data_IF_510701113954
#
_entry.id   IF_510701113954
#
_cell.length_a   1.000
_cell.length_b   1.000
_cell.length_c   1.000
_cell.angle_alpha   90.00
_cell.angle_beta   90.00
_cell.angle_gamma   90.00
#
_symmetry.space_group_name_H-M   'P 1'
#
loop_
_entity.id
_entity.type
_entity.pdbx_description
1 polymer ?
#
# COMPACT_ATOMS: atom_id res chain seq x y z
N UNK A 1 7.10 -18.44 -22.73
CA UNK A 1 7.12 -17.56 -22.46
C UNK A 1 7.50 -16.25 -23.49
N UNK A 2 7.17 -16.45 -24.41
CA UNK A 2 7.91 -15.93 -26.16
C UNK A 2 7.47 -14.17 -25.83
N UNK A 3 6.74 -13.52 -25.42
CA UNK A 3 7.02 -11.85 -25.32
C UNK A 3 7.74 -11.81 -24.11
N UNK A 4 8.14 -12.22 -23.12
CA UNK A 4 9.14 -11.77 -21.66
C UNK A 4 10.01 -12.05 -22.63
N UNK A 5 10.73 -13.10 -23.10
CA UNK A 5 11.62 -13.70 -23.79
C UNK A 5 12.19 -12.52 -24.80
N UNK A 6 11.94 -12.41 -25.95
CA UNK A 6 11.89 -11.44 -26.81
C UNK A 6 12.04 -9.78 -25.79
N UNK A 7 11.41 -9.26 -24.84
CA UNK A 7 11.91 -8.16 -24.30
C UNK A 7 12.69 -8.09 -23.33
N UNK A 8 13.29 -9.30 -22.75
CA UNK A 8 14.44 -9.78 -22.39
C UNK A 8 16.16 -9.50 -23.15
N UNK A 9 16.05 -10.31 -24.11
CA UNK A 9 16.75 -10.52 -25.35
C UNK A 9 16.93 -8.69 -25.66
N UNK A 10 15.90 -7.87 -25.50
CA UNK A 10 15.92 -6.34 -26.44
C UNK A 10 16.22 -5.83 -25.38
N UNK A 11 16.76 -6.25 -24.33
CA UNK A 11 16.85 -5.45 -23.38
C UNK A 11 16.11 -4.09 -22.73
N UNK A 12 14.38 -4.11 -23.23
CA UNK A 12 13.40 -3.87 -22.76
C UNK A 12 12.86 -4.08 -21.23
N UNK A 13 13.21 -5.21 -20.56
CA UNK A 13 13.17 -5.97 -19.49
C UNK A 13 14.54 -6.26 -19.13
N UNK A 14 15.00 -5.84 -17.21
CA UNK A 14 15.88 -6.86 -17.30
C UNK A 14 15.62 -7.74 -16.03
N UNK A 15 16.60 -8.70 -15.79
CA UNK A 15 16.61 -9.78 -15.04
C UNK A 15 15.59 -9.96 -13.88
N UNK A 16 15.99 -8.53 -12.94
CA UNK A 16 14.96 -8.53 -11.68
C UNK A 16 13.03 -8.33 -12.55
N UNK A 17 12.64 -7.67 -13.50
CA UNK A 17 11.51 -7.87 -13.93
C UNK A 17 11.26 -9.50 -14.52
N UNK A 18 11.79 -9.84 -14.83
CA UNK A 18 11.97 -11.43 -15.54
C UNK A 18 11.51 -12.31 -14.20
N UNK A 19 11.69 -12.50 -13.05
CA UNK A 19 11.91 -13.09 -11.95
C UNK A 19 10.49 -13.13 -11.56
N UNK A 20 9.77 -11.31 -11.64
CA UNK A 20 8.83 -10.78 -11.15
C UNK A 20 7.49 -11.67 -12.13
N UNK A 21 7.75 -11.19 -13.34
CA UNK A 21 6.82 -11.73 -14.03
C UNK A 21 6.55 -13.10 -14.02
N UNK A 22 7.52 -13.82 -14.18
CA UNK A 22 7.61 -15.55 -13.92
C UNK A 22 7.13 -15.61 -12.55
N UNK A 23 7.83 -15.64 -11.32
CA UNK A 23 6.84 -15.61 -9.99
C UNK A 23 5.57 -15.11 -9.76
N UNK A 24 4.96 -14.77 -10.58
CA UNK A 24 3.74 -14.21 -10.57
C UNK A 24 2.18 -15.01 -11.62
N UNK A 25 3.05 -15.63 -12.02
CA UNK A 25 2.20 -16.50 -13.58
C UNK A 25 2.95 -17.87 -13.78
N UNK A 26 3.55 -18.19 -13.00
CA UNK A 26 4.21 -19.58 -13.16
C UNK A 26 3.27 -20.53 -12.89
N UNK A 27 1.58 -20.37 -12.31
CA UNK A 27 0.65 -20.83 -12.12
C UNK A 27 -0.91 -21.14 -13.12
N UNK A 28 0.03 -20.56 -13.92
CA UNK A 28 -1.50 -20.70 -15.34
C UNK A 28 -1.06 -21.53 -16.02
N UNK A 29 -1.93 -21.83 -16.63
CA UNK A 29 -2.02 -23.23 -18.30
C UNK A 29 -1.05 -21.73 -19.25
N UNK A 30 -0.48 -22.80 -19.88
CA UNK A 30 0.15 -21.77 -21.10
C UNK A 30 -0.64 -21.20 -21.63
N UNK A 31 -1.92 -21.30 -21.90
CA UNK A 31 -3.46 -20.94 -22.92
C UNK A 31 -3.78 -19.48 -22.17
N UNK A 32 -3.88 -19.52 -20.58
CA UNK A 32 -3.71 -18.20 -19.89
C UNK A 32 -2.76 -17.03 -20.05
N UNK A 33 -1.50 -17.58 -19.59
CA UNK A 33 -0.07 -17.17 -19.38
C UNK A 33 -0.05 -16.42 -21.07
N UNK A 34 -0.52 -17.13 -22.15
CA UNK A 34 -0.52 -16.64 -24.03
C UNK A 34 -1.34 -15.20 -23.72
N UNK A 35 -2.28 -15.25 -22.63
CA UNK A 35 -3.49 -13.58 -22.73
C UNK A 35 -2.90 -12.66 -22.02
N UNK A 36 -1.98 -13.07 -20.79
CA UNK A 36 -1.61 -12.39 -19.83
C UNK A 36 -0.32 -11.74 -19.68
N UNK A 37 0.66 -12.82 -20.55
CA UNK A 37 2.12 -12.25 -20.98
C UNK A 37 2.30 -10.70 -21.50
N UNK A 38 1.47 -10.90 -22.57
CA UNK A 38 1.90 -9.61 -23.18
C UNK A 38 1.19 -8.25 -22.11
N UNK A 39 0.43 -8.26 -21.54
CA UNK A 39 0.01 -7.26 -20.65
C UNK A 39 0.83 -6.93 -19.18
N UNK A 40 1.63 -8.39 -18.76
CA UNK A 40 2.36 -8.27 -17.68
C UNK A 40 3.65 -7.85 -18.50
N UNK A 41 4.56 -8.10 -19.48
CA UNK A 41 5.73 -7.32 -20.37
C UNK A 41 5.27 -5.36 -20.58
N UNK A 42 3.76 -5.25 -20.52
CA UNK A 42 3.96 -3.55 -21.25
C UNK A 42 3.95 -2.91 -19.88
N UNK A 43 3.83 -3.43 -18.83
CA UNK A 43 3.51 -2.96 -17.42
C UNK A 43 4.90 -3.31 -16.92
N UNK A 44 5.75 -3.85 -17.08
CA UNK A 44 7.01 -4.20 -16.56
C UNK A 44 8.38 -3.39 -17.27
N UNK A 45 8.30 -2.72 -18.95
CA UNK A 45 8.62 -1.77 -19.13
C UNK A 45 8.80 -0.69 -18.34
N UNK A 46 7.33 0.06 -17.86
CA UNK A 46 7.23 1.49 -17.56
C UNK A 46 7.29 0.75 -15.61
N UNK A 47 7.49 -0.22 -15.27
CA UNK A 47 7.47 -0.03 -13.84
C UNK A 47 8.80 -0.68 -13.13
N UNK A 48 9.32 -0.50 -11.68
CA UNK A 48 9.91 -1.09 -11.12
C UNK A 48 10.14 -2.21 -10.62
N UNK A 49 10.68 -3.34 -10.17
CA UNK A 49 10.46 -4.31 -9.64
C UNK A 49 9.61 -4.86 -8.45
N UNK A 50 10.00 -3.90 -7.72
CA UNK A 50 9.05 -3.88 -6.26
C UNK A 50 7.57 -3.17 -6.44
N UNK A 51 7.06 -2.53 -7.37
CA UNK A 51 5.96 -1.90 -7.76
C UNK A 51 5.16 -3.35 -8.65
N UNK A 52 6.04 -3.79 -9.96
CA UNK A 52 5.46 -4.41 -10.98
C UNK A 52 4.15 -5.65 -9.98
N UNK A 53 4.86 -6.59 -9.41
CA UNK A 53 4.06 -7.84 -8.87
C UNK A 53 2.52 -7.31 -8.78
N UNK A 54 2.30 -6.27 -7.54
CA UNK A 54 1.57 -5.76 -7.60
C UNK A 54 0.07 -5.55 -8.74
N UNK A 55 0.87 -5.07 -9.99
CA UNK A 55 0.33 -4.49 -11.10
C UNK A 55 -0.13 -5.56 -12.05
N UNK A 56 0.94 -6.71 -11.75
CA UNK A 56 0.40 -8.28 -12.65
C UNK A 56 -0.87 -8.92 -11.75
N UNK A 57 -0.54 -8.61 -10.56
CA UNK A 57 -1.70 -8.99 -9.34
C UNK A 57 -3.32 -8.85 -9.70
N UNK A 58 -3.41 -7.87 -10.55
CA UNK A 58 -4.12 -6.95 -10.81
C UNK A 58 -5.26 -7.31 -12.45
N UNK A 59 -4.24 -7.39 -13.22
CA UNK A 59 -4.53 -7.89 -14.23
C UNK A 59 -4.61 -9.30 -14.40
N UNK A 60 -4.18 -10.04 -13.23
CA UNK A 60 -4.46 -11.99 -13.68
C UNK A 60 -6.14 -12.41 -13.12
N UNK A 61 -6.42 -11.38 -12.04
CA UNK A 61 -7.88 -11.58 -11.52
C UNK A 61 -8.83 -11.25 -12.56
N UNK A 62 -8.83 -9.96 -13.18
CA UNK A 62 -9.59 -9.11 -14.35
C UNK A 62 -9.91 -10.23 -15.26
N UNK A 63 -8.82 -11.06 -15.87
CA UNK A 63 -8.64 -11.48 -17.15
C UNK A 63 -9.25 -13.28 -16.45
N UNK A 64 -8.95 -14.09 -15.13
CA UNK A 64 -8.93 -15.13 -15.17
C UNK A 64 -9.47 -15.32 -13.16
N UNK A 65 -10.46 -15.37 -12.82
CA UNK A 65 -11.41 -14.99 -11.46
C UNK A 65 -10.68 -16.51 -10.84
N UNK A 66 -10.80 -17.21 -11.65
CA UNK A 66 -11.13 -18.90 -11.15
C UNK A 66 -9.56 -18.90 -11.16
N UNK A 67 -8.60 -19.12 -11.34
CA UNK A 67 -7.29 -19.11 -11.47
C UNK A 67 -6.97 -18.89 -9.68
N UNK A 68 -6.97 -17.03 -9.65
CA UNK A 68 -7.24 -16.95 -8.23
C UNK A 68 -7.62 -17.32 -7.07
N UNK A 69 -8.80 -17.55 -7.16
CA UNK A 69 -9.22 -18.73 -6.31
C UNK A 69 -8.96 -19.33 -5.68
N UNK A 70 -8.40 -20.47 -6.77
CA UNK A 70 -8.03 -21.66 -6.88
C UNK A 70 -6.81 -21.76 -6.10
N UNK A 71 -5.57 -20.53 -6.55
CA UNK A 71 -4.30 -20.50 -5.75
C UNK A 71 -4.25 -19.99 -4.72
N UNK A 72 -5.32 -19.33 -4.24
CA UNK A 72 -5.58 -18.79 -2.81
C UNK A 72 -5.72 -20.05 -1.92
N UNK A 73 -6.89 -20.49 -1.89
CA UNK A 73 -6.93 -22.24 -1.60
C UNK A 73 -5.84 -22.88 -1.32
N UNK A 74 -4.80 -23.20 -1.70
CA UNK A 74 -3.87 -24.01 -1.98
C UNK A 74 -2.95 -22.91 -1.12
N UNK A 75 -2.42 -22.05 -1.54
CA UNK A 75 -1.54 -20.97 -0.60
C UNK A 75 -2.10 -21.05 0.83
N UNK A 76 -3.81 -20.94 1.05
CA UNK A 76 -4.64 -20.78 2.50
C UNK A 76 -3.95 -22.19 3.28
N UNK A 77 -4.11 -23.68 2.70
CA UNK A 77 -3.98 -24.84 3.13
C UNK A 77 -2.38 -24.60 3.86
N UNK A 78 -1.12 -24.28 2.90
CA UNK A 78 0.20 -24.11 3.17
C UNK A 78 1.00 -22.82 3.91
N UNK A 79 -0.68 -22.22 5.13
CA UNK A 79 -0.15 -21.90 6.24
C UNK A 79 0.67 -22.12 7.24
N UNK A 80 1.33 -21.15 7.58
CA UNK A 80 2.33 -21.88 8.62
C UNK A 80 2.96 -20.61 9.03
N UNK A 81 3.81 -20.76 10.90
CA UNK A 81 4.09 -20.07 11.25
C UNK A 81 5.83 -20.63 11.75
N UNK A 82 7.00 -20.54 11.93
CA UNK A 82 8.02 -21.24 12.23
C UNK A 82 9.10 -20.28 12.84
N UNK A 83 9.18 -20.94 13.89
CA UNK A 83 9.87 -20.64 15.23
C UNK A 83 11.20 -21.17 15.32
N UNK A 84 12.64 -20.56 15.45
CA UNK A 84 14.03 -21.72 14.83
C UNK A 84 14.75 -20.52 15.61
N UNK A 85 15.40 -21.18 16.46
CA UNK A 85 16.67 -20.83 17.47
C UNK A 85 17.51 -20.08 16.41
N UNK A 86 18.08 -19.26 17.03
CA UNK A 86 19.71 -18.83 16.18
C UNK A 86 20.51 -18.24 17.28
N UNK A 87 21.45 -17.71 16.88
CA UNK A 87 22.67 -17.73 17.85
C UNK A 87 22.42 -16.28 19.04
N UNK A 88 23.18 -15.99 19.93
CA UNK A 88 23.04 -14.81 20.80
C UNK A 88 21.35 -15.24 21.26
N UNK A 89 21.41 -16.30 21.70
CA UNK A 89 19.82 -16.49 22.79
C UNK A 89 18.94 -16.03 22.07
N UNK A 90 18.73 -15.69 20.53
CA UNK A 90 17.53 -14.90 19.89
C UNK A 90 16.80 -16.18 19.28
N UNK A 91 15.39 -15.67 18.56
CA UNK A 91 14.77 -16.82 18.03
C UNK A 91 14.26 -16.01 16.70
N UNK A 92 14.55 -16.71 15.38
CA UNK A 92 13.82 -16.29 14.43
C UNK A 92 12.33 -16.64 14.05
N UNK A 93 11.53 -15.53 13.52
CA UNK A 93 9.91 -16.01 13.31
C UNK A 93 10.06 -15.94 12.02
N UNK A 94 9.33 -16.77 11.14
CA UNK A 94 8.65 -17.04 9.97
C UNK A 94 7.60 -17.36 9.61
N UNK A 95 6.75 -16.76 8.73
CA UNK A 95 5.37 -18.00 8.35
C UNK A 95 4.55 -17.03 7.61
N UNK A 96 3.72 -17.48 6.73
CA UNK A 96 2.93 -17.62 5.43
C UNK A 96 1.68 -17.19 6.39
N UNK A 97 0.90 -16.05 6.36
CA UNK A 97 -0.46 -15.99 6.67
C UNK A 97 -1.67 -15.77 5.46
N UNK A 98 -3.10 -15.77 5.89
CA UNK A 98 -4.10 -15.25 4.72
C UNK A 98 -3.08 -13.32 4.52
N UNK A 99 -3.63 -12.65 3.95
CA UNK A 99 -2.77 -11.40 3.39
C UNK A 99 -3.69 -10.77 4.88
N UNK A 100 -5.37 -10.61 4.80
CA UNK A 100 -5.87 -10.09 5.73
C UNK A 100 -5.56 -9.80 7.34
N UNK A 101 -4.72 -11.61 7.45
CA UNK A 101 -4.37 -11.58 8.76
C UNK A 101 -3.05 -11.23 9.02
N UNK A 102 -2.29 -11.07 7.97
CA UNK A 102 -1.08 -10.48 7.82
C UNK A 102 -0.81 -8.96 7.89
N UNK A 103 -1.87 -8.44 7.41
CA UNK A 103 -2.48 -6.81 7.58
C UNK A 103 -2.31 -6.40 8.91
N UNK A 104 -3.58 -7.30 9.61
CA UNK A 104 -3.91 -7.31 10.94
C UNK A 104 -3.08 -7.34 11.50
N UNK A 105 -1.64 -8.60 11.80
CA UNK A 105 -0.75 -8.95 12.89
C UNK A 105 -0.04 -7.39 12.29
N UNK A 106 0.33 -6.44 11.31
CA UNK A 106 1.53 -5.44 11.21
C UNK A 106 1.19 -3.94 11.59
N UNK A 107 -0.06 -4.00 11.39
CA UNK A 107 -1.37 -2.90 12.23
C UNK A 107 -1.23 -3.14 13.63
N UNK A 108 -1.38 -3.99 14.14
CA UNK A 108 -1.58 -4.55 15.39
C UNK A 108 0.02 -4.05 16.29
N UNK A 109 1.30 -4.63 15.77
CA UNK A 109 2.45 -4.86 16.30
C UNK A 109 2.41 -3.02 15.70
N UNK A 110 2.28 -2.33 14.69
CA UNK A 110 2.50 -1.12 15.09
C UNK A 110 1.92 -0.07 15.86
N UNK A 111 0.68 -0.64 16.43
CA UNK A 111 -0.59 0.08 17.21
C UNK A 111 -0.14 -0.02 18.92
N UNK A 112 0.85 -1.29 19.08
CA UNK A 112 1.44 -1.60 20.16
C UNK A 112 2.63 -0.89 20.63
N UNK A 113 3.41 -0.71 19.42
CA UNK A 113 4.81 -0.24 19.24
C UNK A 113 4.67 1.23 19.46
N UNK A 114 3.82 1.78 19.83
CA UNK A 114 3.19 3.47 19.82
C UNK A 114 2.68 3.67 21.00
N UNK A 115 2.50 2.69 22.15
CA UNK A 115 1.98 3.06 22.88
C UNK A 115 2.78 3.63 24.10
N UNK A 116 3.99 3.66 23.77
CA UNK A 116 5.42 3.91 24.57
C UNK A 116 5.47 5.30 24.18
N UNK A 117 6.27 6.39 25.17
CA UNK A 117 6.24 7.48 25.53
C UNK A 117 7.59 8.02 24.56
N UNK A 118 7.67 8.99 23.31
CA UNK A 118 8.35 9.37 22.61
C UNK A 118 10.04 9.54 23.02
N UNK A 119 9.76 9.24 24.58
CA UNK A 119 11.82 9.09 24.97
C UNK A 119 12.28 8.05 25.22
N UNK A 120 11.89 6.94 24.59
CA UNK A 120 11.34 5.59 24.54
C UNK A 120 12.79 4.88 23.87
N UNK A 121 14.07 4.83 24.42
CA UNK A 121 15.46 4.52 23.67
C UNK A 121 15.18 3.35 23.12
N UNK A 122 14.35 2.67 22.80
CA UNK A 122 14.32 1.63 22.11
C UNK A 122 14.14 2.55 20.17
N UNK A 123 14.53 1.47 19.30
CA UNK A 123 14.05 1.86 18.18
C UNK A 123 12.44 1.15 17.60
N UNK A 124 12.12 1.33 16.91
CA UNK A 124 10.64 1.38 16.21
C UNK A 124 10.54 -0.26 15.85
N UNK A 125 11.70 -0.73 15.32
CA UNK A 125 11.85 -2.24 14.81
C UNK A 125 11.71 -2.95 16.77
N UNK A 126 12.60 -2.35 17.19
CA UNK A 126 13.02 -3.08 18.78
C UNK A 126 11.52 -3.37 19.39
N UNK A 127 10.57 -2.12 19.73
CA UNK A 127 8.94 -1.85 19.92
C UNK A 127 9.01 -2.85 19.28
N UNK A 128 8.52 -3.02 18.27
CA UNK A 128 7.94 -3.98 17.36
C UNK A 128 7.56 -5.71 17.54
N UNK A 129 9.24 -5.77 18.27
CA UNK A 129 9.74 -7.44 18.68
C UNK A 129 8.72 -7.62 20.00
N UNK A 130 9.14 -6.27 20.95
CA UNK A 130 8.51 -6.04 22.07
C UNK A 130 6.83 -6.37 22.65
N UNK A 131 6.49 -5.78 21.48
CA UNK A 131 4.49 -5.58 21.14
C UNK A 131 4.25 -6.84 20.74
N UNK A 132 5.14 -7.69 20.00
CA UNK A 132 4.38 -9.10 20.10
C UNK A 132 4.75 -10.03 20.96
N UNK A 133 5.79 -10.20 21.65
CA UNK A 133 5.87 -10.70 23.36
C UNK A 133 4.42 -9.94 24.04
N UNK A 134 4.10 -8.73 24.09
CA UNK A 134 2.98 -8.48 24.96
C UNK A 134 1.42 -8.59 24.17
N UNK A 135 1.50 -8.70 22.83
CA UNK A 135 0.37 -9.43 22.16
C UNK A 135 0.10 -11.15 22.75
N UNK A 136 1.40 -12.03 22.73
CA UNK A 136 1.56 -13.09 23.58
C UNK A 136 1.27 -13.29 24.72
N UNK A 137 1.14 -12.65 25.92
CA UNK A 137 1.31 -12.80 27.02
C UNK A 137 -0.02 -11.82 27.77
N UNK A 138 -0.59 -10.97 26.22
CA UNK A 138 -1.73 -10.33 27.09
C UNK A 138 -1.19 -9.39 27.87
N UNK A 139 0.06 -8.88 27.85
CA UNK A 139 0.39 -7.15 28.52
C UNK A 139 0.17 -6.28 28.58
N UNK A 140 0.31 -5.54 28.92
CA UNK A 140 0.68 -3.76 28.66
C UNK A 140 2.64 -3.57 27.87
N UNK A 141 2.59 -3.06 26.89
CA UNK A 141 3.84 -2.26 26.63
C UNK A 141 4.53 -1.54 27.39
N UNK A 142 5.31 -1.68 28.61
CA UNK A 142 5.68 -1.02 29.59
C UNK A 142 7.21 -0.11 28.43
N UNK A 143 7.34 1.04 29.22
CA UNK A 143 8.40 2.22 28.70
C UNK A 143 9.99 1.91 29.10
N UNK A 144 11.01 1.65 28.40
CA UNK A 144 12.26 1.35 28.54
C UNK A 144 12.91 3.07 29.20
N UNK A 145 12.18 4.13 29.08
CA UNK A 145 12.80 5.53 29.71
C UNK A 145 12.68 5.16 31.31
N UNK A 146 11.74 4.22 31.41
CA UNK A 146 11.69 4.35 33.25
C UNK A 146 10.39 5.22 34.23
N UNK A 147 9.87 5.31 32.83
CA UNK A 147 8.98 6.34 33.31
C UNK A 147 7.56 5.07 33.69
N UNK A 148 6.29 5.65 34.41
CA UNK A 148 5.68 4.55 34.88
C UNK A 148 4.39 4.75 34.27
N UNK A 149 4.40 5.11 32.67
CA UNK A 149 3.56 5.48 31.72
C UNK A 149 3.32 4.10 31.15
N UNK A 150 2.31 2.63 31.49
CA UNK A 150 1.81 1.83 30.94
C UNK A 150 0.46 2.50 30.16
N UNK A 151 0.07 2.80 29.16
CA UNK A 151 -0.77 2.60 28.07
C UNK A 151 -1.56 1.20 27.77
N UNK A 152 -2.86 1.05 28.38
CA UNK A 152 -3.70 -0.36 27.89
C UNK A 152 -3.49 -0.60 26.11
N UNK A 153 -3.28 -2.02 26.08
CA UNK A 153 -3.86 -2.14 24.94
C UNK A 153 -4.46 -1.30 23.78
N UNK A 154 -4.19 -0.80 22.56
CA UNK A 154 -5.40 -0.23 22.13
C UNK A 154 -6.27 -1.37 21.18
N UNK A 155 -7.44 -1.14 21.65
CA UNK A 155 -8.88 -2.29 20.65
C UNK A 155 -8.18 -2.23 18.82
N UNK A 156 -8.86 -3.47 18.33
CA UNK A 156 -8.29 -4.21 17.55
C UNK A 156 -9.26 -3.45 16.47
N UNK A 157 -8.26 -3.35 15.69
CA UNK A 157 -8.58 -2.48 13.86
C UNK A 157 -8.61 -3.37 13.39
N UNK A 158 -10.01 -3.50 12.44
CA UNK A 158 -10.23 -4.34 11.50
C UNK A 158 -9.57 -4.36 10.30
N UNK A 159 -9.27 -5.06 9.11
CA UNK A 159 -8.51 -4.50 8.18
C UNK A 159 -9.44 -3.75 7.28
N UNK A 160 -8.89 -3.14 6.37
CA UNK A 160 -9.57 -2.46 5.32
C UNK A 160 -9.82 -2.90 3.98
N UNK A 161 -10.96 -2.73 3.41
CA UNK A 161 -11.15 -3.47 1.89
C UNK A 161 -11.68 -2.47 1.45
N UNK A 162 -11.19 -2.27 0.05
CA UNK A 162 -11.53 -0.89 -0.90
C UNK A 162 -12.24 -2.15 -2.18
N UNK A 163 -13.13 -1.81 -1.83
CA UNK A 163 -14.07 -2.75 -3.46
C UNK A 163 -14.98 -1.72 -3.97
N UNK A 164 -15.31 -2.21 -5.32
CA UNK A 164 -16.59 -1.32 -6.31
C UNK A 164 -17.77 -2.17 -5.39
N UNK A 165 -19.02 -1.25 -5.66
CA UNK A 165 -20.61 -1.86 -5.19
C UNK A 165 -20.86 -3.21 -6.31
N UNK A 166 -20.57 -2.78 -7.61
CA UNK A 166 -20.63 -3.60 -8.70
C UNK A 166 -20.20 -5.02 -8.61
N UNK A 167 -18.83 -4.96 -8.08
CA UNK A 167 -17.83 -6.55 -7.09
C UNK A 167 -18.43 -6.72 -6.27
N UNK A 168 -19.00 -6.06 -5.19
CA UNK A 168 -19.62 -6.70 -3.75
C UNK A 168 -20.89 -7.65 -4.81
N UNK A 169 -21.73 -6.88 -5.53
CA UNK A 169 -22.80 -7.19 -6.17
C UNK A 169 -22.91 -8.50 -6.77
N UNK A 170 -21.81 -8.46 -7.47
CA UNK A 170 -21.50 -9.56 -8.29
C UNK A 170 -21.15 -9.43 -10.11
N UNK A 171 -21.70 -8.31 -10.50
CA UNK A 171 -21.86 -7.45 -11.45
C UNK A 171 -20.80 -7.41 -12.12
N UNK A 172 -19.48 -7.69 -11.41
CA UNK A 172 -18.16 -7.39 -12.27
C UNK A 172 -17.47 -8.08 -11.34
N UNK A 173 -16.28 -8.80 -12.38
CA UNK A 173 -15.12 -9.56 -11.41
C UNK A 173 -13.45 -8.93 -11.06
N UNK A 174 -13.83 -7.66 -11.12
CA UNK A 174 -12.98 -6.86 -10.89
C UNK A 174 -12.43 -6.76 -9.16
N UNK A 175 -10.67 -6.93 -9.09
CA UNK A 175 -9.90 -7.05 -8.12
C UNK A 175 -10.52 -6.01 -7.01
N UNK A 176 -10.64 -6.21 -5.88
CA UNK A 176 -10.70 -5.58 -4.47
C UNK A 176 -9.28 -4.87 -3.69
N UNK A 177 -9.19 -4.28 -3.48
CA UNK A 177 -8.10 -3.73 -2.66
C UNK A 177 -7.76 -3.71 -0.83
N UNK A 178 -7.32 -5.15 -0.24
CA UNK A 178 -7.12 -4.78 1.09
C UNK A 178 -5.96 -4.17 1.67
N UNK A 179 -6.05 -2.82 2.06
CA UNK A 179 -5.02 -1.92 2.64
C UNK A 179 -4.09 -2.33 3.14
N UNK A 180 -3.32 -1.97 2.43
CA UNK A 180 -1.30 -2.40 3.35
C UNK A 180 -0.96 -3.70 2.74
N UNK A 181 -1.69 -4.64 2.23
CA UNK A 181 -0.98 -5.55 0.77
C UNK A 181 -1.18 -5.68 -0.22
N UNK A 182 -2.44 -5.00 -0.87
CA UNK A 182 -2.68 -4.96 -2.11
C UNK A 182 -4.31 -5.48 -2.83
N UNK A 183 -4.06 -6.22 -4.07
CA UNK A 183 -5.35 -6.05 -4.74
C UNK A 183 -5.27 -8.09 -4.40
N UNK A 184 -6.43 -8.06 -3.85
CA UNK A 184 -7.68 -9.51 -3.26
C UNK A 184 -8.76 -9.83 -4.27
N UNK A 185 -8.57 -11.23 -4.70
CA UNK A 185 -9.94 -11.60 -5.31
C UNK A 185 -11.25 -11.23 -4.91
N UNK A 186 -12.34 -10.92 -5.67
CA UNK A 186 -13.47 -10.86 -5.41
C UNK A 186 -14.83 -11.50 -4.67
N UNK A 187 -13.99 -13.22 -4.52
CA UNK A 187 -14.67 -13.71 -3.63
C UNK A 187 -14.41 -13.39 -1.69
N UNK A 188 -12.88 -13.55 -2.03
CA UNK A 188 -12.55 -13.14 -0.44
C UNK A 188 -12.93 -11.32 0.28
N UNK A 189 -13.01 -10.74 -0.65
CA UNK A 189 -13.71 -8.93 -0.97
C UNK A 189 -15.10 -9.57 -0.45
N UNK A 190 -15.74 -10.33 -0.95
CA UNK A 190 -17.23 -10.54 -0.15
C UNK A 190 -17.16 -11.18 1.31
N UNK A 191 -16.28 -12.17 1.36
CA UNK A 191 -16.38 -13.07 2.53
C UNK A 191 -16.00 -12.09 3.46
N UNK A 192 -14.86 -11.23 3.50
CA UNK A 192 -14.36 -10.18 4.45
C UNK A 192 -15.48 -8.79 4.64
N UNK A 193 -16.47 -8.80 3.48
CA UNK A 193 -17.47 -7.84 3.64
C UNK A 193 -18.69 -8.28 4.06
N UNK A 194 -19.12 -9.47 4.30
CA UNK A 194 -20.35 -10.33 5.38
C UNK A 194 -19.99 -9.83 6.61
N UNK A 195 -18.95 -9.71 7.22
CA UNK A 195 -18.92 -8.94 8.82
C UNK A 195 -18.37 -7.82 9.44
N UNK A 196 -18.43 -7.03 8.42
CA UNK A 196 -17.50 -5.25 8.27
C UNK A 196 -18.56 -4.15 8.77
N UNK A 197 -18.06 -3.32 9.08
CA UNK A 197 -18.79 -1.89 9.14
C UNK A 197 -18.77 -1.29 7.73
N UNK A 198 -19.31 -0.84 7.23
CA UNK A 198 -19.25 -0.37 5.77
C UNK A 198 -19.47 1.50 6.11
N UNK A 199 -18.17 1.74 5.38
CA UNK A 199 -18.14 3.10 4.79
C UNK A 199 -18.43 3.63 3.40
N UNK A 200 -19.41 4.18 3.44
CA UNK A 200 -19.50 4.57 1.41
C UNK A 200 -18.55 5.53 1.26
N UNK A 201 -17.53 5.39 0.40
CA UNK A 201 -16.66 6.32 -0.40
C UNK A 201 -17.12 6.32 -1.58
N UNK A 202 -17.16 8.15 -1.47
CA UNK A 202 -17.95 8.39 -3.06
C UNK A 202 -17.02 9.07 -3.84
N UNK A 203 -16.69 8.33 -5.11
CA UNK A 203 -15.74 8.67 -6.44
C UNK A 203 -16.11 9.29 -7.03
N UNK A 204 -15.42 10.78 -7.80
CA UNK A 204 -15.86 11.09 -9.02
C UNK A 204 -15.77 10.16 -10.17
N UNK A 205 -16.82 10.26 -10.71
CA UNK A 205 -16.94 8.87 -11.94
C UNK A 205 -16.10 9.05 -13.35
N UNK A 206 -15.32 10.08 -13.32
CA UNK A 206 -14.45 9.97 -14.66
C UNK A 206 -13.10 10.33 -14.47
N UNK A 207 -12.74 10.55 -13.03
CA UNK A 207 -11.69 10.68 -12.23
C UNK A 207 -10.88 9.65 -11.53
N UNK A 208 -11.78 8.57 -10.71
CA UNK A 208 -11.96 7.92 -9.48
C UNK A 208 -11.34 8.61 -8.32
N UNK A 209 -11.46 10.05 -8.32
CA UNK A 209 -10.71 10.67 -7.28
C UNK A 209 -12.07 10.69 -5.81
N UNK A 210 -11.91 10.97 -4.80
CA UNK A 210 -12.72 10.98 -3.80
C UNK A 210 -12.65 12.43 -3.75
N UNK A 211 -13.93 12.48 -3.05
CA UNK A 211 -14.53 14.21 -3.39
C UNK A 211 -15.05 14.65 -1.77
N UNK A 212 -14.38 15.63 -2.05
CA UNK A 212 -14.51 16.61 -0.60
C UNK A 212 -14.75 16.82 1.06
N UNK A 213 -13.73 17.20 1.76
CA UNK A 213 -13.62 17.57 2.83
C UNK A 213 -12.87 18.67 3.72
N UNK A 214 -13.27 20.02 3.87
CA UNK A 214 -12.30 20.91 3.75
C UNK A 214 -11.99 21.37 6.04
N UNK A 215 -11.08 21.25 6.08
CA UNK A 215 -10.36 22.05 7.17
C UNK A 215 -9.36 22.95 7.50
N UNK A 216 -9.75 24.12 8.41
CA UNK A 216 -8.92 25.03 8.67
C UNK A 216 -7.90 24.69 9.47
N UNK A 217 -7.86 23.14 9.73
CA UNK A 217 -6.71 23.14 11.23
C UNK A 217 -5.31 22.33 10.51
N UNK A 218 -4.44 22.31 10.55
CA UNK A 218 -3.26 22.01 9.93
C UNK A 218 -2.80 20.29 10.33
N UNK A 219 -3.69 19.77 11.36
CA UNK A 219 -3.78 18.83 11.45
C UNK A 219 -5.17 18.07 11.01
N UNK A 220 -4.93 17.06 9.71
CA UNK A 220 -6.17 16.44 8.76
C UNK A 220 -7.25 16.25 9.89
N UNK A 221 -8.24 16.26 9.79
CA UNK A 221 -9.06 14.86 10.98
C UNK A 221 -9.49 13.76 10.66
N UNK A 222 -9.59 13.29 11.38
CA UNK A 222 -9.55 11.57 11.34
C UNK A 222 -10.04 10.92 9.76
N UNK A 223 -11.39 11.41 9.27
CA UNK A 223 -11.74 11.53 8.12
C UNK A 223 -11.07 12.03 6.61
N UNK A 224 -10.84 13.21 6.92
CA UNK A 224 -9.85 13.11 5.81
C UNK A 224 -8.39 12.48 6.01
N UNK A 225 -8.14 12.29 6.97
CA UNK A 225 -6.88 11.36 6.96
C UNK A 225 -6.88 10.48 6.52
N UNK A 226 -7.90 9.62 6.75
CA UNK A 226 -8.54 8.31 6.28
C UNK A 226 -8.31 8.20 4.72
N UNK A 227 -9.06 9.53 4.05
CA UNK A 227 -9.45 9.28 2.80
C UNK A 227 -8.00 9.73 2.43
N UNK A 228 -7.10 10.69 2.11
CA UNK A 228 -5.93 10.44 1.76
C UNK A 228 -5.31 8.89 2.10
N UNK A 229 -4.79 8.41 2.85
CA UNK A 229 -4.28 7.19 3.35
C UNK A 229 -5.18 6.43 2.22
N UNK A 230 -6.24 6.01 2.30
CA UNK A 230 -7.18 5.24 0.93
C UNK A 230 -6.76 5.70 -0.26
N UNK A 231 -6.66 6.94 -0.49
CA UNK A 231 -6.33 7.03 -2.19
C UNK A 231 -4.95 6.75 -2.73
N UNK A 232 -3.85 7.14 -1.80
CA UNK A 232 -2.91 6.99 -1.65
C UNK A 232 -2.33 5.50 -1.73
N UNK A 233 -2.74 4.91 -0.52
CA UNK A 233 -2.49 3.12 -0.56
C UNK A 233 -1.01 3.29 0.28
N UNK A 234 0.09 3.77 -0.71
CA UNK A 234 1.36 4.20 -0.47
C UNK A 234 2.47 5.37 -0.17
N UNK A 235 3.59 5.72 -0.33
CA UNK A 235 4.38 6.91 -0.25
C UNK A 235 3.70 7.57 -1.93
N UNK A 236 3.53 8.84 -2.01
CA UNK A 236 3.76 8.95 -3.31
C UNK A 236 4.81 9.07 -4.10
N UNK A 237 6.17 9.22 -3.55
CA UNK A 237 7.31 9.11 -3.74
C UNK A 237 7.31 7.94 -5.23
N UNK A 238 7.87 8.26 -6.45
CA UNK A 238 8.44 7.57 -7.47
C UNK A 238 8.76 6.14 -6.88
N UNK A 239 7.87 4.96 -7.07
CA UNK A 239 8.45 4.04 -6.99
C UNK A 239 8.61 3.47 -5.16
N UNK A 240 8.16 3.94 -4.41
CA UNK A 240 7.88 3.46 -2.87
C UNK A 240 6.80 3.23 -2.52
N UNK A 241 7.16 1.72 -1.98
CA UNK A 241 6.38 0.85 -1.45
C UNK A 241 5.81 1.02 -0.24
N UNK A 242 6.31 2.20 0.40
CA UNK A 242 6.12 2.22 2.09
C UNK A 242 4.33 2.51 2.42
N UNK A 243 3.59 1.93 3.14
CA UNK A 243 2.11 1.68 2.97
C UNK A 243 1.58 3.33 3.81
N UNK A 244 0.46 3.86 2.98
CA UNK A 244 0.47 5.25 3.37
C UNK A 244 -0.05 4.96 5.38
N UNK A 245 -0.37 4.36 5.42
CA UNK A 245 -0.93 4.13 7.37
C UNK A 245 0.52 4.64 7.95
N UNK A 246 1.52 4.51 7.18
CA UNK A 246 3.04 4.29 7.96
C UNK A 246 3.93 5.91 7.51
N UNK A 247 3.42 7.08 6.91
CA UNK A 247 3.45 8.12 6.22
C UNK A 247 2.60 8.88 6.76
N UNK A 248 3.54 10.33 6.85
CA UNK A 248 2.96 11.42 7.21
C UNK A 248 2.51 12.02 5.96
N UNK A 249 0.90 12.65 6.82
CA UNK A 249 -0.08 13.68 5.84
C UNK A 249 0.57 15.10 5.38
N UNK A 250 1.50 15.25 3.74
CA UNK A 250 2.00 16.58 3.90
C UNK A 250 1.51 17.13 2.48
N UNK A 251 1.22 18.41 3.15
CA UNK A 251 0.64 19.56 2.34
C UNK A 251 1.21 20.00 1.23
N UNK A 252 0.91 20.07 -0.32
CA UNK A 252 1.26 20.12 -1.37
C UNK A 252 1.82 21.81 -1.46
N UNK A 253 0.80 22.32 -1.01
CA UNK A 253 0.35 23.83 -0.53
C UNK A 253 1.11 24.26 0.90
N UNK A 254 1.94 24.63 1.13
CA UNK A 254 2.79 24.88 2.77
C UNK A 254 1.17 25.59 3.19
N UNK A 255 0.84 24.87 4.41
CA UNK A 255 -0.10 25.10 5.08
C UNK A 255 0.12 26.61 5.78
N UNK A 256 -0.45 27.81 6.07
CA UNK A 256 0.28 29.00 6.78
C UNK A 256 -0.17 28.81 8.43
N UNK A 257 0.75 28.69 8.94
CA UNK A 257 0.20 29.22 10.43
C UNK A 257 0.30 30.17 11.60
N UNK A 258 0.06 31.00 10.73
CA UNK A 258 0.01 32.64 11.11
C UNK A 258 -1.45 32.97 10.40
N UNK A 259 -1.91 32.60 9.14
CA UNK A 259 -2.76 33.17 8.56
C UNK A 259 -3.59 31.86 7.69
N UNK A 260 -3.99 31.16 8.32
CA UNK A 260 -4.73 29.46 8.16
C UNK A 260 -5.91 30.07 6.69
N UNK A 261 -6.30 31.05 6.38
CA UNK A 261 -6.86 30.93 5.20
C UNK A 261 -6.39 31.80 4.07
N UNK A 262 -4.76 31.55 4.05
CA UNK A 262 -4.09 32.52 2.76
C UNK A 262 -3.15 31.45 2.56
N UNK A 263 -2.84 30.08 3.35
CA UNK A 263 -2.46 29.22 3.17
C UNK A 263 -2.94 28.17 2.38
N UNK A 264 -2.30 26.68 2.31
CA UNK A 264 -3.17 25.54 2.13
C UNK A 264 -3.66 24.81 2.58
N UNK A 265 -4.81 25.15 1.83
CA UNK A 265 -5.38 23.95 2.39
C UNK A 265 -5.82 22.23 3.28
N UNK A 266 -6.42 21.94 4.48
CA UNK A 266 -6.32 20.69 4.62
C UNK A 266 -7.53 20.18 4.21
N UNK A 267 -7.17 19.74 3.02
CA UNK A 267 -8.24 18.83 2.08
C UNK A 267 -7.66 17.73 1.42
N UNK A 268 -8.03 16.78 1.10
CA UNK A 268 -7.87 15.63 0.55
C UNK A 268 -6.83 15.77 -0.99
N UNK A 269 -7.38 17.22 -1.55
CA UNK A 269 -7.08 17.33 -3.12
C UNK A 269 -4.97 18.20 -2.46
N UNK A 270 -5.09 18.65 -1.26
CA UNK A 270 -4.17 19.54 -1.08
C UNK A 270 -3.14 18.42 0.13
N UNK A 271 -3.06 17.28 0.32
CA UNK A 271 -2.82 16.09 1.47
C UNK A 271 -2.13 15.40 0.41
N UNK A 272 -1.18 14.55 0.71
CA UNK A 272 -0.41 13.16 0.45
C UNK A 272 0.15 12.78 1.19
N UNK A 273 0.08 11.29 1.07
CA UNK A 273 1.06 10.61 2.13
C UNK A 273 2.24 10.37 1.37
N UNK A 274 3.13 11.01 2.58
CA UNK A 274 4.48 10.87 2.06
C UNK A 274 5.39 10.00 3.57
N UNK A 275 6.04 8.92 3.31
CA UNK A 275 7.18 8.45 4.29
C UNK A 275 7.82 9.27 5.21
N UNK A 276 8.60 9.36 5.62
CA UNK A 276 9.22 9.97 7.11
C UNK A 276 10.58 10.33 6.18
N UNK A 277 11.31 9.60 5.38
CA UNK A 277 12.48 9.69 4.63
C UNK A 277 11.87 10.78 3.24
N UNK A 278 11.03 10.25 2.45
CA UNK A 278 10.36 11.48 1.54
C UNK A 278 9.92 12.27 1.84
N UNK A 279 9.32 12.56 2.64
CA UNK A 279 8.61 13.98 3.27
C UNK A 279 9.87 14.46 3.79
N UNK A 280 10.99 14.34 4.06
CA UNK A 280 12.08 15.20 4.46
C UNK A 280 12.97 15.45 3.70
N UNK A 281 13.45 14.76 2.20
CA UNK A 281 13.84 14.93 0.96
C UNK A 281 13.12 16.08 0.82
N UNK A 282 11.40 15.89 0.71
CA UNK A 282 10.93 17.32 -0.27
C UNK A 282 11.63 18.22 0.75
N UNK A 283 11.21 18.31 1.92
CA UNK A 283 10.94 19.52 3.13
C UNK A 283 12.50 20.15 3.23
N UNK A 284 13.87 19.68 2.68
CA UNK A 284 15.24 19.79 2.49
C UNK A 284 15.65 20.42 0.67
N UNK A 285 14.01 20.51 0.43
CA UNK A 285 14.30 20.84 -1.34
C UNK A 285 14.88 19.74 -2.32
N UNK A 286 15.82 18.64 -1.66
CA UNK A 286 16.39 17.82 -2.58
C UNK A 286 15.05 17.06 -3.45
N UNK A 287 14.19 16.87 -3.24
CA UNK A 287 12.94 17.07 -4.52
C UNK A 287 12.16 18.15 -3.76
N UNK A 288 11.49 18.24 -5.22
CA UNK A 288 10.69 19.13 -5.60
C UNK A 288 9.44 18.33 -6.20
N UNK A 289 8.12 18.81 -5.80
CA UNK A 289 6.92 18.40 -6.63
C UNK A 289 5.87 19.28 -7.01
N UNK A 290 5.18 18.94 -8.44
CA UNK A 290 3.74 19.95 -8.27
C UNK A 290 2.89 18.87 -8.32
N UNK A 291 1.71 19.54 -8.84
CA UNK A 291 0.21 18.94 -8.99
C UNK A 291 -0.21 19.35 -10.46
N UNK A 292 -0.55 17.92 -11.08
CA UNK A 292 -0.98 18.21 -12.64
C UNK A 292 -2.53 17.95 -12.57
N UNK A 293 -3.06 17.98 -11.78
CA UNK A 293 -4.33 17.92 -11.07
C UNK A 293 -5.08 16.39 -11.16
N UNK A 294 -5.99 16.55 -10.19
CA UNK A 294 -6.99 14.94 -9.79
C UNK A 294 -5.82 14.06 -9.00
N UNK A 295 -5.27 14.54 -7.88
CA UNK A 295 -4.07 14.08 -6.91
C UNK A 295 -2.94 13.27 -7.92
N UNK A 296 -2.64 13.61 -9.24
CA UNK A 296 -1.80 13.56 -9.88
C UNK A 296 -0.31 14.63 -9.34
N UNK A 297 0.49 13.77 -9.00
CA UNK A 297 1.83 14.38 -8.99
C UNK A 297 3.26 13.94 -9.61
N UNK A 298 3.47 15.19 -10.10
CA UNK A 298 4.52 15.64 -11.04
C UNK A 298 6.53 15.98 -9.68
N UNK A 299 6.83 14.58 -9.87
CA UNK A 299 8.39 14.81 -8.91
C UNK A 299 9.19 15.58 -9.62
N UNK A 300 10.23 16.44 -9.35
CA UNK A 300 11.79 16.79 -10.02
C UNK A 300 12.99 16.06 -9.43
N UNK A 301 13.40 15.60 -9.61
CA UNK A 301 14.78 15.45 -8.70
C UNK A 301 15.51 16.66 -8.93
N UNK A 302 16.87 16.25 -8.26
CA UNK A 302 18.22 17.35 -8.21
C UNK A 302 18.64 17.37 -9.40
N UNK A 303 18.66 16.57 -10.49
CA UNK A 303 19.34 16.69 -11.61
C UNK A 303 18.31 16.98 -12.97
N UNK A 304 17.26 17.27 -12.71
CA UNK A 304 15.92 18.01 -13.48
C UNK A 304 15.04 16.97 -14.02
N UNK A 305 15.66 15.54 -13.52
CA UNK A 305 14.29 14.72 -14.23
C UNK A 305 12.97 14.82 -13.45
N UNK A 306 12.13 14.60 -14.18
CA UNK A 306 10.67 14.70 -14.03
C UNK A 306 10.16 13.23 -13.67
N UNK A 307 9.39 12.85 -12.83
CA UNK A 307 8.64 11.40 -12.51
C UNK A 307 7.17 12.30 -11.94
N UNK A 308 6.34 11.46 -12.90
CA UNK A 308 5.17 11.20 -12.50
C UNK A 308 4.22 10.00 -11.45
N UNK A 309 3.45 10.91 -10.75
CA UNK A 309 3.19 9.38 -10.10
C UNK A 309 1.19 9.60 -9.88
N UNK A 310 0.58 8.63 -10.04
CA UNK A 310 -0.81 8.46 -10.08
C UNK A 310 -1.46 8.05 -9.24
N UNK A 311 -2.68 8.28 -8.32
CA UNK A 311 -3.32 7.49 -7.48
C UNK A 311 -3.94 6.40 -7.63
N UNK A 312 -3.65 5.59 -7.52
CA UNK A 312 -4.45 4.53 -7.42
C UNK A 312 -5.84 3.82 -8.22
N UNK A 313 -5.94 3.34 -9.08
CA UNK A 313 -7.51 3.37 -9.72
C UNK A 313 -7.81 2.14 -9.23
N UNK A 314 -9.43 2.39 -8.65
CA UNK A 314 -10.34 1.57 -7.77
C UNK A 314 -11.12 1.18 -9.06
N UNK A 315 -11.69 1.53 -9.86
CA UNK A 315 -12.55 1.26 -10.57
C UNK A 315 -12.41 0.65 -11.91
N UNK A 316 -11.20 -0.32 -12.14
CA UNK A 316 -10.49 -1.13 -13.03
C UNK A 316 -10.32 -0.47 -14.71
N UNK A 317 -10.65 0.41 -14.58
CA UNK A 317 -10.18 1.28 -15.65
C UNK A 317 -8.73 1.65 -15.87
N UNK A 318 -8.30 0.72 -17.05
CA UNK A 318 -6.83 0.76 -17.57
C UNK A 318 -6.10 2.36 -16.85
N UNK A 319 -5.31 2.49 -16.38
CA UNK A 319 -4.40 3.66 -16.08
C UNK A 319 -4.03 4.43 -17.35
N UNK A 320 -4.13 5.45 -17.58
CA UNK A 320 -3.66 6.99 -18.74
C UNK A 320 -2.46 6.12 -19.46
N UNK A 321 -2.20 5.74 -20.51
CA UNK A 321 -1.04 4.91 -21.10
C UNK A 321 0.07 5.60 -20.49
N UNK A 322 0.74 6.33 -20.14
CA UNK A 322 1.53 7.30 -20.00
C UNK A 322 2.26 7.70 -18.40
N UNK A 323 3.05 6.31 -18.01
CA UNK A 323 3.83 6.27 -17.01
C UNK A 323 5.13 6.28 -17.74
N UNK A 324 6.09 7.14 -17.82
CA UNK A 324 6.99 7.20 -18.99
C UNK A 324 8.62 6.25 -18.34
N UNK A 325 9.10 5.59 -19.06
CA UNK A 325 10.12 4.65 -18.39
C UNK A 325 10.84 5.35 -17.45
N UNK A 326 11.54 4.99 -16.38
CA UNK A 326 12.40 5.52 -15.61
C UNK A 326 14.14 5.03 -16.11
N UNK A 327 14.66 6.32 -16.69
CA UNK A 327 15.82 6.13 -17.38
C UNK A 327 16.71 6.31 -15.44
#
# INVERSE_FOLDING_TARGET
MPATDRAFAAGDIDLARVRVIVGRTQHLSDERLAVIEAAAVDRARTSNPATLGPKIDRIIPAREPDAVFQRRRVATVEREVVITPIADGMAAIWGRLPGQDGVLLDSRLDQVARTVCPADPRSHAARRADALTCLVTDTAMTCGCGCRGSTPLPAHRRPQVIVSAATLLGVTQNPAELVGYGPIDPDLARELAADADWVRAVTDAGSGALTELRSYTYTPGAAVARLVRLRDRTCRFPGCTIPARRCDLDHREPFDHRNPASGGTTTPDNLFALCRYHHRAKTLGVWTYTHAGGAVVEWTSPTGSTHTTWPPDYGGSSPPEDDPPLR
#
